data_IF_466175163273
#
_entry.id   IF_466175163273
#
_cell.length_a   1.000
_cell.length_b   1.000
_cell.length_c   1.000
_cell.angle_alpha   90.00
_cell.angle_beta   90.00
_cell.angle_gamma   90.00
#
_symmetry.space_group_name_H-M   'P 1'
#
loop_
_entity.id
_entity.type
_entity.pdbx_description
1 polymer ?
#
# COMPACT_ATOMS: atom_id res chain seq x y z
N UNK A 1 -15.24 -11.15 -15.34
CA UNK A 1 -16.27 -10.56 -14.74
C UNK A 1 -15.53 -10.48 -13.85
N UNK A 2 -16.07 -9.35 -13.34
CA UNK A 2 -15.52 -8.32 -12.07
C UNK A 2 -16.42 -8.26 -10.70
N UNK A 3 -16.16 -8.56 -9.60
CA UNK A 3 -16.55 -8.51 -8.03
C UNK A 3 -15.96 -7.35 -7.92
N UNK A 4 -16.91 -6.31 -7.53
CA UNK A 4 -16.70 -5.53 -7.10
C UNK A 4 -17.82 -5.52 -5.69
N UNK A 5 -17.12 -4.97 -4.25
CA UNK A 5 -17.45 -4.59 -2.91
C UNK A 5 -17.49 -3.64 -2.33
N UNK A 6 -18.73 -3.43 -1.93
CA UNK A 6 -18.08 -2.03 -1.09
C UNK A 6 -19.16 -2.01 0.58
N UNK A 7 -18.12 -2.11 1.38
CA UNK A 7 -18.98 -2.13 2.82
C UNK A 7 -18.34 -1.06 3.86
N UNK A 8 -19.16 -1.01 4.48
CA UNK A 8 -19.14 -0.08 5.95
C UNK A 8 -19.80 -0.14 7.13
N UNK A 9 -18.59 0.07 8.34
CA UNK A 9 -19.10 0.14 10.01
C UNK A 9 -18.60 0.59 10.50
N UNK A 10 -19.15 1.23 11.48
CA UNK A 10 -18.97 1.63 12.29
C UNK A 10 -18.62 0.70 13.55
N UNK A 11 -17.17 1.09 14.11
CA UNK A 11 -16.91 0.30 15.75
C UNK A 11 -17.19 1.53 16.57
N UNK A 12 -17.71 1.42 17.36
CA UNK A 12 -17.89 2.34 18.69
C UNK A 12 -17.21 1.63 19.57
N UNK A 13 -16.58 2.90 20.38
CA UNK A 13 -15.40 3.16 21.45
C UNK A 13 -15.20 4.12 21.94
N UNK A 14 -15.22 4.74 23.52
CA UNK A 14 -14.69 6.10 24.12
C UNK A 14 -13.43 6.40 23.44
N UNK A 15 -13.14 7.19 23.49
CA UNK A 15 -11.98 8.35 22.32
C UNK A 15 -10.44 7.34 23.40
N UNK A 16 -10.42 7.61 24.48
CA UNK A 16 -9.26 6.57 25.53
C UNK A 16 -9.28 5.47 24.80
N UNK A 17 -10.27 4.73 24.36
CA UNK A 17 -10.07 3.18 23.93
C UNK A 17 -9.86 3.05 22.67
N UNK A 18 -10.08 3.91 21.53
CA UNK A 18 -9.79 3.71 20.51
C UNK A 18 -8.26 3.34 19.61
N UNK A 19 -7.11 3.67 20.40
CA UNK A 19 -5.98 3.24 20.34
C UNK A 19 -5.72 1.96 20.18
N UNK A 20 -6.32 1.67 21.30
CA UNK A 20 -6.82 -0.13 21.43
C UNK A 20 -7.46 -1.03 20.30
N UNK A 21 -8.35 -0.18 20.60
CA UNK A 21 -9.17 -0.19 19.29
C UNK A 21 -8.62 -0.87 17.79
N UNK A 22 -7.83 0.40 17.37
CA UNK A 22 -7.42 0.83 15.92
C UNK A 22 -6.61 -0.90 15.90
N UNK A 23 -5.27 -1.04 17.27
CA UNK A 23 -4.57 -2.05 16.89
C UNK A 23 -5.27 -3.74 16.86
N UNK A 24 -6.17 -3.93 17.30
CA UNK A 24 -7.31 -4.74 17.06
C UNK A 24 -7.56 -4.96 15.40
N UNK A 25 -8.29 -3.88 15.02
CA UNK A 25 -8.70 -3.62 13.64
C UNK A 25 -7.47 -4.14 12.73
N UNK A 26 -6.27 -3.34 13.36
CA UNK A 26 -5.20 -3.39 12.72
C UNK A 26 -4.40 -4.71 12.22
N UNK A 27 -4.56 -5.50 13.18
CA UNK A 27 -3.76 -6.40 13.38
C UNK A 27 -4.64 -7.83 12.38
N UNK A 28 -6.28 -7.61 12.38
CA UNK A 28 -6.60 -8.71 11.51
C UNK A 28 -5.76 -8.27 9.80
N UNK A 29 -5.80 -7.49 9.50
CA UNK A 29 -4.57 -6.61 8.11
C UNK A 29 -3.39 -6.84 8.04
N UNK A 30 -2.43 -7.15 8.94
CA UNK A 30 -1.29 -6.93 9.16
C UNK A 30 -0.68 -8.42 9.18
N UNK A 31 -1.35 -9.52 10.20
CA UNK A 31 -1.14 -10.46 10.35
C UNK A 31 -1.77 -11.31 9.44
N UNK A 32 -0.96 -11.49 8.16
CA UNK A 32 -1.33 -11.93 6.81
C UNK A 32 -1.59 -13.50 7.32
N UNK A 33 -1.04 -14.04 7.42
CA UNK A 33 -1.22 -15.80 7.74
C UNK A 33 -2.27 -15.55 8.48
N UNK A 34 -2.95 -15.27 9.39
CA UNK A 34 -3.71 -15.62 10.19
C UNK A 34 -5.32 -14.85 9.61
N UNK A 35 -5.18 -14.61 8.22
CA UNK A 35 -6.25 -14.26 7.27
C UNK A 35 -6.64 -15.08 6.91
N UNK A 36 -6.77 -16.27 6.53
CA UNK A 36 -7.36 -17.38 6.47
C UNK A 36 -8.42 -18.02 7.77
N UNK A 37 -8.04 -17.36 8.66
CA UNK A 37 -9.01 -17.91 10.06
C UNK A 37 -10.36 -17.14 10.05
N UNK A 38 -10.55 -16.02 9.56
CA UNK A 38 -11.31 -14.41 9.87
C UNK A 38 -12.06 -14.43 8.26
N UNK A 39 -11.45 -14.49 7.10
CA UNK A 39 -12.09 -13.94 5.77
C UNK A 39 -13.20 -14.89 5.90
N UNK A 40 -14.34 -13.97 4.85
CA UNK A 40 -15.46 -14.96 4.78
C UNK A 40 -15.58 -16.28 3.84
N UNK A 41 -16.51 -16.41 4.23
CA UNK A 41 -17.15 -17.98 3.26
C UNK A 41 -15.76 -18.70 3.19
N UNK A 42 -14.52 -18.74 4.14
CA UNK A 42 -13.55 -19.55 3.73
C UNK A 42 -12.58 -19.34 2.39
N UNK A 43 -12.86 -18.03 1.92
CA UNK A 43 -12.35 -18.11 0.50
C UNK A 43 -11.07 -18.03 0.53
N UNK A 44 -10.13 -17.47 0.85
CA UNK A 44 -8.77 -17.40 1.20
C UNK A 44 -8.30 -18.79 1.95
N UNK A 45 -7.29 -19.31 0.91
CA UNK A 45 -7.06 -20.97 1.67
C UNK A 45 -5.51 -20.43 2.10
N UNK A 46 -4.26 -19.51 1.82
CA UNK A 46 -3.27 -19.28 2.56
C UNK A 46 -3.04 -18.05 1.95
N UNK A 47 -2.23 -17.21 2.76
CA UNK A 47 -2.02 -15.87 2.39
C UNK A 47 -0.86 -15.57 2.95
N UNK A 48 0.23 -15.75 2.22
CA UNK A 48 1.67 -16.28 1.99
C UNK A 48 2.44 -14.56 2.01
N UNK A 49 3.46 -14.35 2.56
CA UNK A 49 4.74 -12.74 2.44
C UNK A 49 5.69 -13.32 1.94
N UNK A 50 5.75 -12.82 0.56
CA UNK A 50 6.72 -12.91 -0.08
C UNK A 50 8.12 -12.40 -0.11
N UNK A 51 7.75 -11.18 0.15
CA UNK A 51 8.82 -10.03 0.78
C UNK A 51 8.22 -8.84 1.66
N UNK A 52 8.88 -8.28 1.85
CA UNK A 52 8.63 -7.11 2.88
C UNK A 52 9.30 -6.41 2.94
N UNK A 53 9.33 -4.91 2.06
CA UNK A 53 10.08 -3.93 1.55
C UNK A 53 10.15 -3.24 3.05
N UNK A 54 9.22 -2.79 3.65
CA UNK A 54 9.59 -2.23 5.54
C UNK A 54 8.49 -2.80 6.05
N UNK A 55 8.20 -2.14 7.24
CA UNK A 55 7.20 -2.42 8.40
C UNK A 55 5.60 -2.45 7.76
N UNK A 56 5.41 -1.35 7.08
CA UNK A 56 4.28 -1.16 6.35
C UNK A 56 3.52 -1.27 5.26
N UNK A 57 4.67 -1.98 4.18
CA UNK A 57 4.77 -2.63 3.08
C UNK A 57 5.00 -4.26 3.04
N UNK A 58 4.33 -5.30 2.51
CA UNK A 58 4.66 -6.40 2.19
C UNK A 58 3.72 -7.11 1.06
N UNK A 59 5.07 -7.99 0.03
CA UNK A 59 4.43 -8.43 -1.16
C UNK A 59 3.30 -9.30 -0.35
N UNK A 60 2.48 -10.50 -0.99
CA UNK A 60 1.62 -11.11 -0.11
C UNK A 60 1.15 -11.70 -1.18
N UNK A 61 0.92 -13.36 -1.50
CA UNK A 61 0.49 -14.29 -2.13
C UNK A 61 -0.69 -14.67 -1.57
N UNK A 62 -1.63 -14.20 -1.86
CA UNK A 62 -3.54 -14.52 -1.72
C UNK A 62 -3.84 -16.07 -2.30
N UNK A 63 -3.90 -17.20 -1.95
CA UNK A 63 -4.49 -18.80 -3.00
C UNK A 63 -5.67 -18.76 -2.16
N UNK A 64 -6.81 -18.25 -3.31
CA UNK A 64 -8.22 -18.41 -2.86
C UNK A 64 -8.39 -20.05 -3.87
N UNK A 65 -9.97 -20.58 -3.07
CA UNK A 65 -10.78 -21.28 -3.51
C UNK A 65 -12.09 -21.09 -3.03
N UNK A 66 -12.79 -20.69 -4.38
CA UNK A 66 -14.45 -20.38 -3.66
C UNK A 66 -14.94 -21.74 -3.18
N UNK A 67 -15.97 -21.63 -2.87
CA UNK A 67 -16.90 -23.01 -2.20
C UNK A 67 -17.71 -23.58 -3.21
N UNK A 68 -18.46 -24.70 -3.21
CA UNK A 68 -18.99 -25.36 -4.55
C UNK A 68 -20.34 -25.03 -4.35
N UNK A 69 -21.17 -24.49 -5.72
CA UNK A 69 -20.72 -25.24 -6.62
C UNK A 69 -19.81 -24.29 -7.82
N UNK A 70 -19.08 -23.03 -7.64
CA UNK A 70 -18.45 -22.03 -8.37
C UNK A 70 -17.05 -22.50 -7.87
N UNK A 71 -16.77 -23.64 -6.90
CA UNK A 71 -15.15 -24.10 -7.18
C UNK A 71 -15.18 -25.01 -8.27
N UNK A 72 -15.90 -25.73 -8.81
CA UNK A 72 -15.58 -26.57 -10.08
C UNK A 72 -15.51 -25.66 -10.98
N UNK A 73 -16.93 -24.68 -11.77
CA UNK A 73 -16.08 -23.73 -12.83
C UNK A 73 -15.52 -22.97 -12.80
N UNK A 74 -14.65 -22.14 -11.56
CA UNK A 74 -13.80 -21.53 -11.80
C UNK A 74 -12.36 -22.10 -11.79
N UNK A 75 -12.26 -23.04 -10.83
CA UNK A 75 -10.95 -23.62 -10.08
C UNK A 75 -10.44 -22.66 -9.25
N UNK A 76 -8.78 -23.09 -8.74
CA UNK A 76 -8.20 -22.25 -7.85
C UNK A 76 -7.48 -21.36 -8.18
N UNK A 77 -7.34 -20.54 -7.54
CA UNK A 77 -6.86 -18.83 -7.73
C UNK A 77 -5.96 -18.30 -7.36
N UNK A 78 -4.89 -17.91 -7.84
CA UNK A 78 -3.79 -16.99 -7.31
C UNK A 78 -3.98 -15.35 -7.33
N UNK A 79 -2.74 -14.68 -6.70
CA UNK A 79 -2.61 -13.42 -7.28
C UNK A 79 -0.90 -13.06 -6.01
N UNK A 80 -0.48 -12.14 -6.87
CA UNK A 80 0.57 -11.46 -5.92
C UNK A 80 0.44 -10.04 -5.82
N UNK A 81 -0.15 -9.38 -4.47
CA UNK A 81 -0.29 -8.05 -4.16
C UNK A 81 0.76 -7.29 -3.88
N UNK A 82 0.67 -5.89 -3.62
CA UNK A 82 1.52 -5.20 -2.85
C UNK A 82 0.55 -4.00 -1.57
N UNK A 83 0.86 -4.81 -1.08
CA UNK A 83 0.06 -3.91 0.30
C UNK A 83 0.97 -3.20 1.07
N UNK A 84 0.47 -1.69 0.90
CA UNK A 84 1.12 -0.62 1.62
C UNK A 84 0.30 -0.32 2.69
N UNK A 85 0.35 0.08 3.87
CA UNK A 85 -0.16 0.89 5.09
C UNK A 85 0.72 2.92 4.84
N UNK A 86 -0.49 3.48 5.23
CA UNK A 86 -0.84 5.42 4.47
C UNK A 86 -1.13 5.49 6.01
N UNK A 87 -0.35 6.19 6.65
CA UNK A 87 -0.49 7.73 7.67
C UNK A 87 -1.35 8.33 7.00
N UNK A 88 -2.51 9.25 7.59
CA UNK A 88 -3.11 9.89 6.58
C UNK A 88 -4.03 10.97 8.19
N UNK A 89 -3.11 10.71 9.17
CA UNK A 89 -3.84 11.21 10.75
C UNK A 89 -3.83 12.57 10.32
N UNK A 90 -3.77 13.37 9.17
CA UNK A 90 -4.04 14.93 9.39
C UNK A 90 -5.38 15.05 8.70
N UNK A 91 -6.15 14.03 8.44
CA UNK A 91 -7.56 13.67 7.82
C UNK A 91 -8.61 12.80 9.12
N UNK A 92 -7.80 12.84 10.19
CA UNK A 92 -7.61 11.36 10.87
C UNK A 92 -7.83 10.42 10.60
N UNK A 93 -7.61 9.41 9.86
CA UNK A 93 -7.95 8.40 9.10
C UNK A 93 -6.18 7.87 8.74
N UNK A 94 -6.35 6.41 8.57
CA UNK A 94 -5.31 5.27 7.92
C UNK A 94 -6.25 4.44 6.73
N UNK A 95 -5.19 4.50 5.38
CA UNK A 95 -5.59 3.51 4.61
C UNK A 95 -4.09 2.50 4.71
N UNK A 96 -4.74 1.06 4.71
CA UNK A 96 -4.01 0.18 3.34
C UNK A 96 -4.40 -0.46 2.18
N UNK A 97 -3.86 -0.09 1.22
CA UNK A 97 -4.00 -0.20 -0.08
C UNK A 97 -3.71 -1.43 -0.50
N UNK A 98 -3.94 -2.02 -1.35
CA UNK A 98 -3.51 -3.50 -1.76
C UNK A 98 -3.67 -3.33 -3.71
N UNK A 99 -2.43 -3.49 -4.18
CA UNK A 99 -2.66 -3.50 -5.52
C UNK A 99 -2.01 -4.47 -6.33
N UNK A 100 -2.29 -5.39 -7.17
CA UNK A 100 -1.54 -6.32 -8.37
C UNK A 100 -0.30 -6.06 -8.60
N UNK A 101 1.01 -7.10 -8.91
CA UNK A 101 1.56 -7.68 -9.04
C UNK A 101 1.59 -7.94 -10.30
N UNK A 102 1.94 -7.86 -11.57
CA UNK A 102 2.07 -8.88 -12.76
C UNK A 102 3.52 -9.43 -12.69
N UNK A 103 4.00 -10.18 -13.94
CA UNK A 103 5.17 -11.17 -13.54
C UNK A 103 5.90 -10.43 -14.12
N UNK A 104 7.34 -10.76 -13.73
CA UNK A 104 8.19 -9.62 -13.33
C UNK A 104 8.33 -8.47 -12.78
N UNK A 105 7.45 -7.88 -12.22
CA UNK A 105 7.08 -6.66 -11.81
C UNK A 105 8.12 -6.63 -10.26
N UNK A 106 8.75 -5.39 -10.41
CA UNK A 106 10.19 -5.34 -9.49
C UNK A 106 10.10 -4.21 -8.21
N UNK A 107 10.20 -4.94 -6.74
CA UNK A 107 10.11 -3.72 -5.80
C UNK A 107 11.17 -4.42 -5.30
N UNK A 108 12.55 -3.37 -5.06
CA UNK A 108 13.48 -3.39 -4.61
C UNK A 108 14.53 -4.44 -5.19
N UNK A 109 14.27 -5.10 -4.60
CA UNK A 109 15.26 -6.70 -5.07
C UNK A 109 14.95 -7.73 -5.41
N UNK A 110 13.14 -7.96 -4.89
CA UNK A 110 12.27 -8.52 -5.17
C UNK A 110 11.51 -8.64 -6.52
N UNK A 111 11.68 -9.72 -6.91
CA UNK A 111 10.76 -10.09 -8.89
C UNK A 111 9.65 -10.95 -8.75
N UNK A 112 8.21 -10.55 -9.28
CA UNK A 112 7.33 -11.40 -8.86
C UNK A 112 7.44 -12.43 -9.87
N UNK A 113 7.23 -13.62 -9.31
CA UNK A 113 7.45 -14.70 -9.69
C UNK A 113 5.84 -15.31 -10.65
N UNK A 114 5.99 -16.09 -12.01
CA UNK A 114 4.74 -16.40 -12.44
C UNK A 114 3.93 -17.28 -11.74
N UNK A 115 2.82 -17.21 -12.60
CA UNK A 115 1.66 -18.18 -11.78
C UNK A 115 2.20 -19.82 -11.42
N UNK A 116 1.95 -19.88 -10.29
CA UNK A 116 1.97 -21.45 -9.67
C UNK A 116 1.56 -22.50 -10.64
N UNK A 117 2.18 -23.70 -11.00
CA UNK A 117 1.52 -24.59 -11.95
C UNK A 117 -0.26 -25.19 -11.14
N UNK A 118 -1.14 -25.06 -12.42
CA UNK A 118 -2.39 -25.49 -11.68
C UNK A 118 -3.04 -24.19 -10.95
N UNK A 119 -3.02 -22.85 -10.70
CA UNK A 119 -3.19 -22.06 -10.59
C UNK A 119 -3.68 -20.78 -12.03
N UNK A 120 -4.71 -20.13 -11.36
CA UNK A 120 -4.43 -19.03 -12.67
C UNK A 120 -4.64 -17.70 -11.71
N UNK A 121 -3.38 -16.61 -12.44
CA UNK A 121 -3.65 -15.23 -11.63
C UNK A 121 -4.84 -14.84 -11.77
N UNK A 122 -5.12 -13.96 -11.18
CA UNK A 122 -6.97 -13.16 -10.22
C UNK A 122 -6.18 -11.85 -10.36
N UNK A 123 -6.83 -10.81 -10.70
CA UNK A 123 -6.41 -9.68 -9.76
C UNK A 123 -7.13 -8.92 -9.26
N UNK A 124 -6.26 -8.43 -8.17
CA UNK A 124 -7.20 -8.06 -6.33
C UNK A 124 -6.45 -6.75 -6.68
N UNK A 125 -7.79 -5.85 -6.08
CA UNK A 125 -7.47 -3.79 -6.01
C UNK A 125 -8.51 -3.74 -4.44
N UNK A 126 -7.64 -3.95 -3.40
CA UNK A 126 -8.69 -3.37 -2.34
C UNK A 126 -8.24 -1.86 -1.70
N UNK A 127 -8.55 -1.56 -0.99
CA UNK A 127 -8.57 -0.20 -0.34
C UNK A 127 -9.53 -0.40 1.10
N UNK A 128 -8.82 -0.26 2.34
CA UNK A 128 -8.94 -0.40 3.70
C UNK A 128 -8.41 0.83 4.79
N UNK A 129 -10.02 1.39 4.42
CA UNK A 129 -10.30 2.82 5.33
C UNK A 129 -10.21 2.83 6.34
N UNK A 130 -9.79 3.72 7.42
CA UNK A 130 -9.82 3.46 8.86
C UNK A 130 -10.06 5.02 9.35
N UNK A 131 -11.62 5.47 9.63
CA UNK A 131 -11.56 7.17 9.96
C UNK A 131 -11.74 7.10 11.41
N UNK A 132 -11.27 7.71 12.03
CA UNK A 132 -11.31 8.16 13.57
C UNK A 132 -12.50 9.47 13.50
N UNK A 133 -13.50 8.85 14.37
CA UNK A 133 -14.95 10.00 14.75
C UNK A 133 -15.00 10.50 16.15
N UNK A 134 -15.82 10.75 16.80
CA UNK A 134 -15.89 10.75 18.25
C UNK A 134 -16.95 9.52 19.05
N UNK A 135 -17.59 9.23 17.35
CA UNK A 135 -18.20 7.81 18.33
C UNK A 135 -17.54 6.36 18.37
N UNK A 136 -15.80 6.21 17.68
CA UNK A 136 -15.41 5.14 17.22
C UNK A 136 -14.57 5.30 15.93
N UNK A 137 -14.23 3.96 15.42
CA UNK A 137 -13.75 3.95 14.17
C UNK A 137 -14.84 3.62 13.08
N UNK A 138 -14.94 4.29 12.26
CA UNK A 138 -15.34 4.52 10.97
C UNK A 138 -14.89 3.37 9.79
N UNK A 139 -15.05 2.35 9.72
CA UNK A 139 -14.44 0.94 8.60
C UNK A 139 -14.87 1.27 7.43
N UNK A 140 -14.09 1.46 6.63
CA UNK A 140 -14.90 1.34 5.49
C UNK A 140 -14.03 0.25 4.03
N UNK A 141 -13.99 -0.63 3.44
CA UNK A 141 -13.98 -1.35 2.38
C UNK A 141 -14.29 -0.85 1.28
N UNK A 142 -13.08 -1.00 0.45
CA UNK A 142 -13.97 -0.97 -1.07
C UNK A 142 -12.84 -2.04 -1.91
N UNK A 143 -13.20 -3.18 -2.70
CA UNK A 143 -12.34 -3.97 -3.36
C UNK A 143 -12.89 -4.57 -4.72
N UNK A 144 -11.87 -5.04 -5.64
CA UNK A 144 -12.08 -5.14 -6.90
C UNK A 144 -11.52 -6.52 -7.37
N UNK A 145 -12.05 -7.90 -7.91
CA UNK A 145 -11.73 -8.51 -7.83
C UNK A 145 -11.97 -9.24 -9.20
N UNK A 146 -10.97 -9.64 -9.87
CA UNK A 146 -11.24 -10.13 -11.56
C UNK A 146 -10.49 -11.60 -11.54
N UNK A 147 -11.48 -12.19 -11.19
CA UNK A 147 -11.25 -13.92 -11.09
C UNK A 147 -10.60 -14.68 -12.60
N UNK A 148 -10.28 -13.73 -13.56
CA UNK A 148 -10.39 -14.47 -14.83
C UNK A 148 -11.01 -15.95 -15.05
N UNK A 149 -12.31 -15.84 -14.77
CA UNK A 149 -13.41 -17.22 -15.51
C UNK A 149 -13.76 -16.69 -16.84
N UNK A 150 -13.76 -17.41 -17.20
CA UNK A 150 -14.47 -17.41 -18.56
C UNK A 150 -15.99 -17.13 -18.62
N UNK A 151 -16.22 -18.01 -17.50
CA UNK A 151 -18.27 -17.65 -17.70
C UNK A 151 -18.53 -17.64 -15.88
N UNK A 152 -18.61 -16.65 -15.28
CA UNK A 152 -19.37 -16.89 -13.94
C UNK A 152 -21.15 -15.93 -14.06
N UNK A 153 -22.33 -16.54 -13.87
CA UNK A 153 -23.46 -16.19 -14.17
C UNK A 153 -23.68 -14.83 -13.52
N UNK A 154 -24.02 -13.24 -14.13
CA UNK A 154 -23.86 -12.27 -13.89
C UNK A 154 -25.00 -12.31 -11.91
N UNK A 155 -25.91 -13.16 -12.13
CA UNK A 155 -26.73 -13.39 -10.89
C UNK A 155 -26.05 -13.48 -9.67
N UNK A 156 -24.96 -14.53 -9.57
CA UNK A 156 -23.83 -15.28 -8.75
C UNK A 156 -22.81 -14.06 -8.07
N UNK A 157 -22.40 -13.40 -9.51
CA UNK A 157 -21.39 -12.15 -9.11
C UNK A 157 -22.30 -11.27 -8.30
N UNK A 158 -23.46 -11.11 -9.02
CA UNK A 158 -24.13 -9.26 -7.84
C UNK A 158 -24.37 -10.24 -7.19
N UNK A 159 -24.55 -11.33 -6.02
CA UNK A 159 -24.95 -12.14 -5.29
C UNK A 159 -23.81 -12.11 -3.97
N UNK A 160 -22.94 -12.32 -4.71
CA UNK A 160 -20.93 -12.35 -3.88
C UNK A 160 -21.10 -10.62 -4.30
N UNK A 161 -20.87 -10.16 -4.81
CA UNK A 161 -20.69 -8.43 -4.89
C UNK A 161 -21.17 -7.79 -3.39
N UNK A 162 -22.83 -7.83 -3.82
CA UNK A 162 -23.74 -6.62 -2.57
C UNK A 162 -24.09 -7.69 -1.83
N UNK A 163 -24.19 -8.80 -1.52
CA UNK A 163 -24.60 -9.51 -0.37
C UNK A 163 -23.70 -10.06 0.32
N UNK A 164 -23.45 -11.35 -0.20
CA UNK A 164 -22.86 -12.06 0.96
C UNK A 164 -21.01 -11.85 1.17
N UNK A 165 -20.65 -11.36 0.32
CA UNK A 165 -19.20 -11.09 0.57
C UNK A 165 -18.88 -10.35 1.71
N UNK A 166 -19.47 -8.80 1.04
CA UNK A 166 -19.39 -7.71 1.82
C UNK A 166 -20.03 -7.86 3.61
N UNK A 167 -21.12 -8.13 3.70
CA UNK A 167 -22.18 -8.58 5.07
C UNK A 167 -21.05 -9.53 6.06
N UNK A 168 -20.66 -10.71 5.36
CA UNK A 168 -20.02 -11.18 6.00
C UNK A 168 -18.57 -11.04 6.38
N UNK A 169 -17.96 -10.19 5.74
CA UNK A 169 -16.78 -9.61 5.96
C UNK A 169 -17.10 -8.44 6.92
N UNK A 170 -17.71 -8.04 7.02
CA UNK A 170 -18.06 -7.29 8.30
C UNK A 170 -18.74 -7.83 9.54
N UNK A 171 -19.23 -8.87 9.43
CA UNK A 171 -19.58 -9.81 10.55
C UNK A 171 -18.53 -10.61 11.09
N UNK A 172 -17.25 -10.83 10.39
CA UNK A 172 -16.54 -11.82 10.96
C UNK A 172 -15.06 -10.55 11.35
N UNK A 173 -15.04 -9.72 10.72
CA UNK A 173 -14.50 -8.90 11.50
C UNK A 173 -15.00 -7.80 12.85
N UNK A 174 -16.19 -7.97 13.05
CA UNK A 174 -16.93 -7.26 14.11
C UNK A 174 -16.59 -8.56 15.00
N UNK A 175 -16.33 -9.98 15.02
CA UNK A 175 -16.44 -11.26 15.12
C UNK A 175 -14.97 -11.03 15.94
N UNK A 176 -14.06 -11.38 15.57
CA UNK A 176 -12.67 -11.36 15.62
C UNK A 176 -12.30 -9.88 16.57
N UNK A 177 -12.36 -8.27 16.52
CA UNK A 177 -12.35 -8.02 17.53
C UNK A 177 -13.10 -8.09 18.74
N UNK A 178 -14.49 -8.46 18.43
CA UNK A 178 -15.15 -9.19 19.98
C UNK A 178 -14.84 -9.96 20.71
N UNK A 179 -13.67 -11.05 19.91
CA UNK A 179 -12.87 -11.78 20.86
C UNK A 179 -11.60 -12.21 20.28
N UNK A 180 -11.19 -10.80 21.21
CA UNK A 180 -9.39 -10.76 20.17
C UNK A 180 -8.88 -11.06 21.91
N UNK A 181 -9.20 -10.83 22.96
CA UNK A 181 -8.34 -10.93 24.48
C UNK A 181 -8.47 -13.01 24.22
N UNK A 182 -7.21 -13.06 24.43
CA UNK A 182 -7.10 -14.09 24.66
C UNK A 182 -6.52 -14.80 22.92
N UNK A 183 -6.75 -14.37 21.98
CA UNK A 183 -6.45 -14.71 21.09
C UNK A 183 -5.21 -14.77 20.03
N UNK A 184 -4.84 -15.49 19.01
CA UNK A 184 -3.55 -15.34 18.50
C UNK A 184 -3.08 -14.18 17.53
N UNK A 185 -4.15 -13.42 17.82
CA UNK A 185 -3.90 -11.48 17.17
C UNK A 185 -3.32 -11.00 18.16
N UNK A 186 -3.93 -10.89 19.90
CA UNK A 186 -3.23 -10.33 20.66
C UNK A 186 -1.38 -11.11 21.09
N UNK A 187 -1.52 -11.97 20.78
CA UNK A 187 0.29 -12.96 20.83
C UNK A 187 0.93 -12.07 19.67
N UNK A 188 0.48 -12.17 18.66
CA UNK A 188 1.02 -11.15 17.36
C UNK A 188 1.38 -10.20 17.39
N UNK A 189 -0.04 -9.10 18.13
CA UNK A 189 0.78 -7.72 18.56
C UNK A 189 2.09 -8.01 19.63
N UNK A 190 1.74 -8.50 20.90
CA UNK A 190 2.61 -8.76 21.84
C UNK A 190 4.33 -9.40 21.03
N UNK A 191 4.20 -9.83 20.32
CA UNK A 191 5.21 -10.13 19.41
C UNK A 191 5.83 -9.15 18.83
N UNK A 192 5.44 -8.44 18.53
CA UNK A 192 6.20 -7.11 17.24
C UNK A 192 5.35 -5.82 17.94
N UNK A 193 5.83 -6.04 18.73
CA UNK A 193 5.23 -4.50 19.52
C UNK A 193 6.22 -3.04 18.66
N UNK A 194 7.10 -3.43 17.99
CA UNK A 194 8.07 -2.20 17.13
C UNK A 194 6.76 -1.16 16.08
N UNK A 195 5.93 -2.31 15.88
CA UNK A 195 4.96 -1.65 14.63
C UNK A 195 3.67 -1.84 14.96
N UNK A 196 3.16 -2.16 16.13
CA UNK A 196 1.76 -1.53 17.05
C UNK A 196 2.27 -0.50 17.91
N UNK A 197 2.91 -0.29 18.59
CA UNK A 197 3.24 1.00 19.49
C UNK A 197 3.38 2.13 18.13
N UNK A 198 4.50 1.88 17.64
CA UNK A 198 4.19 3.30 16.70
C UNK A 198 2.96 3.95 16.34
N UNK A 199 2.13 2.91 15.62
CA UNK A 199 0.80 3.30 15.17
C UNK A 199 0.06 3.49 16.23
N UNK A 200 0.11 3.19 17.54
CA UNK A 200 -0.55 3.39 18.97
C UNK A 200 -0.13 5.23 19.23
N UNK A 201 0.83 5.03 19.23
CA UNK A 201 1.82 6.76 19.73
C UNK A 201 1.32 7.65 18.68
N UNK A 202 0.91 7.50 17.00
CA UNK A 202 0.58 8.28 16.26
C UNK A 202 -0.80 8.54 16.54
N UNK A 203 -1.80 7.95 16.55
CA UNK A 203 -2.73 7.71 16.87
C UNK A 203 -2.99 8.40 18.08
N UNK A 204 -2.65 8.05 19.38
CA UNK A 204 -2.78 9.04 20.61
C UNK A 204 -2.74 10.81 19.59
N UNK A 205 -1.57 10.70 19.66
CA UNK A 205 -1.24 12.38 18.86
C UNK A 205 -2.17 13.06 18.17
N UNK A 206 -3.19 11.84 17.02
CA UNK A 206 -3.89 12.24 16.43
C UNK A 206 -5.28 13.06 17.28
N UNK A 207 -5.48 12.02 18.07
CA UNK A 207 -6.83 12.53 19.12
C UNK A 207 -6.57 13.27 19.99
N UNK A 208 -5.49 13.29 20.54
CA UNK A 208 -4.88 14.63 21.07
C UNK A 208 -4.83 16.31 20.68
N UNK A 209 -4.75 16.22 19.63
CA UNK A 209 -4.99 17.53 18.46
C UNK A 209 -6.01 17.44 17.86
N UNK A 210 -7.06 17.00 17.81
CA UNK A 210 -8.45 16.79 17.43
C UNK A 210 -9.05 16.62 18.19
N UNK A 211 -9.35 16.22 19.60
CA UNK A 211 -10.04 16.39 20.74
C UNK A 211 -9.83 17.09 22.12
N UNK A 212 -8.61 17.22 22.01
CA UNK A 212 -8.03 18.16 23.51
C UNK A 212 -7.42 16.99 24.30
N UNK A 213 -7.80 15.70 24.26
CA UNK A 213 -7.25 14.95 25.13
C UNK A 213 -5.80 14.38 26.11
N UNK A 214 -5.69 15.80 26.65
CA UNK A 214 -4.26 15.61 27.19
C UNK A 214 -4.09 14.46 28.67
N UNK A 215 -4.56 13.81 28.57
CA UNK A 215 -4.86 12.76 29.31
C UNK A 215 -5.24 11.30 29.27
N UNK A 216 -4.56 10.97 28.32
CA UNK A 216 -4.86 9.55 27.28
C UNK A 216 -3.38 9.26 28.02
N UNK A 217 -3.35 8.91 29.09
CA UNK A 217 -2.06 8.17 29.54
C UNK A 217 -2.20 6.67 28.65
N UNK A 218 -0.85 6.88 28.14
CA UNK A 218 -0.42 5.14 27.68
C UNK A 218 0.58 4.77 28.95
N UNK A 219 0.66 3.26 28.81
CA UNK A 219 0.71 3.02 30.44
C UNK A 219 2.73 2.82 30.51
N UNK A 220 3.03 3.49 31.41
CA UNK A 220 4.74 4.15 31.82
C UNK A 220 5.67 3.40 31.30
N UNK A 221 5.49 2.81 29.63
CA UNK A 221 6.41 2.12 28.81
C UNK A 221 7.27 2.96 28.10
N UNK A 222 6.17 4.05 28.08
CA UNK A 222 6.51 5.16 27.31
C UNK A 222 8.24 5.76 27.07
N UNK A 223 8.41 5.89 28.16
CA UNK A 223 10.21 6.42 28.05
C UNK A 223 11.18 5.46 27.64
N UNK A 224 10.78 3.91 27.70
CA UNK A 224 11.90 3.37 27.20
C UNK A 224 11.83 3.41 25.95
N UNK A 225 10.41 3.39 24.95
CA UNK A 225 10.03 3.49 23.73
C UNK A 225 10.59 4.81 22.94
N UNK A 226 10.24 6.52 23.69
CA UNK A 226 11.18 7.32 22.94
C UNK A 226 12.68 7.41 22.92
N UNK A 227 13.17 6.68 23.64
CA UNK A 227 14.87 6.38 23.84
C UNK A 227 14.93 5.77 22.85
N UNK A 228 14.49 4.65 22.37
CA UNK A 228 14.52 3.66 21.09
C UNK A 228 14.21 4.04 20.00
N UNK A 229 13.43 4.64 19.46
CA UNK A 229 12.90 5.65 18.76
C UNK A 229 14.31 6.72 18.03
N UNK A 230 15.19 7.16 19.13
CA UNK A 230 15.42 8.27 19.20
C UNK A 230 16.90 7.63 18.72
N UNK A 231 17.63 6.18 19.48
CA UNK A 231 18.26 5.45 18.60
C UNK A 231 17.97 4.71 17.57
N UNK A 232 16.79 4.51 16.94
CA UNK A 232 17.00 4.15 15.57
C UNK A 232 16.76 5.05 14.12
N UNK A 233 16.17 6.19 14.71
CA UNK A 233 16.67 7.43 14.14
C UNK A 233 17.90 7.89 14.04
N UNK A 234 18.83 7.40 14.79
CA UNK A 234 20.03 7.74 15.31
C UNK A 234 20.96 6.84 14.02
N UNK A 235 21.03 5.73 14.18
CA UNK A 235 21.05 4.35 13.69
C UNK A 235 20.76 4.48 11.66
N UNK A 236 19.38 4.73 11.45
CA UNK A 236 19.33 5.50 10.06
C UNK A 236 20.02 6.21 9.52
N UNK A 237 19.89 7.63 10.16
CA UNK A 237 20.89 8.32 9.53
C UNK A 237 22.26 7.87 9.42
N UNK A 238 23.10 7.11 9.95
CA UNK A 238 24.33 6.88 9.71
C UNK A 238 24.29 5.85 9.19
N UNK A 239 23.62 4.63 8.81
CA UNK A 239 23.32 4.16 7.55
C UNK A 239 23.07 4.76 6.09
N UNK A 240 22.14 5.99 6.24
CA UNK A 240 22.40 6.67 5.04
C UNK A 240 23.63 7.70 4.66
N UNK A 241 24.33 8.12 6.09
CA UNK A 241 25.95 8.29 5.53
C UNK A 241 27.09 7.68 5.29
N UNK A 242 26.90 6.41 5.67
CA UNK A 242 27.76 4.98 5.38
C UNK A 242 27.31 4.98 4.25
N UNK A 243 26.37 4.88 3.27
CA UNK A 243 25.62 4.57 1.53
C UNK A 243 26.15 5.26 0.94
N UNK A 244 25.96 6.84 1.40
CA UNK A 244 26.66 8.16 0.90
C UNK A 244 28.49 7.83 0.46
N UNK A 245 29.05 7.89 1.64
CA UNK A 245 30.56 7.02 2.05
C UNK A 245 31.10 6.39 0.96
N UNK A 246 30.22 5.26 0.98
CA UNK A 246 29.95 4.02 -0.06
C UNK A 246 30.42 4.59 -1.53
N UNK A 247 29.14 4.84 -2.15
CA UNK A 247 29.31 5.76 -3.42
C UNK A 247 29.74 6.91 -3.79
N UNK A 248 30.98 7.35 -2.84
CA UNK A 248 31.68 8.11 -2.67
C UNK A 248 33.39 7.47 -3.30
N UNK A 249 33.82 6.62 -2.51
CA UNK A 249 35.05 5.91 -2.46
C UNK A 249 34.69 5.23 -3.39
N UNK A 250 33.88 4.49 -3.89
CA UNK A 250 33.63 3.61 -5.45
C UNK A 250 34.20 4.55 -6.42
N UNK A 251 33.67 6.19 -6.58
CA UNK A 251 33.60 7.20 -7.45
C UNK A 251 35.60 7.36 -7.98
N UNK A 252 36.40 7.11 -6.32
CA UNK A 252 37.90 7.39 -6.02
C UNK A 252 38.52 6.63 -6.99
N UNK A 253 38.03 5.34 -6.57
CA UNK A 253 39.13 3.63 -6.52
C UNK A 253 39.17 3.06 -8.36
N UNK A 254 38.41 4.23 -9.33
CA UNK A 254 37.88 4.30 -10.93
C UNK A 254 39.58 4.48 -11.59
N UNK A 255 40.28 5.04 -10.74
CA UNK A 255 41.26 6.68 -11.82
C UNK A 255 42.53 5.94 -11.34
N UNK A 256 43.36 4.70 -10.22
CA UNK A 256 44.60 4.07 -9.77
C UNK A 256 44.87 2.38 -10.09
N UNK A 257 44.25 2.41 -11.35
CA UNK A 257 44.34 0.67 -11.76
C UNK A 257 44.89 0.78 -13.66
N UNK A 258 46.03 0.87 -13.83
CA UNK A 258 46.75 1.14 -15.13
C UNK A 258 48.26 1.23 -15.04
N UNK A 259 49.04 0.12 -14.82
CA UNK A 259 50.34 -0.63 -15.22
C UNK A 259 50.53 -2.18 -14.65
N UNK A 260 50.52 -2.91 -15.80
CA UNK A 260 51.12 -3.85 -16.72
C UNK A 260 50.88 -4.81 -16.88
N UNK A 261 50.99 -5.01 -18.66
CA UNK A 261 50.88 -5.83 -19.84
C UNK A 261 51.65 -7.24 -18.97
N UNK A 262 51.45 -8.28 -20.30
CA UNK A 262 51.55 -7.75 -21.25
C UNK A 262 50.86 -9.75 -22.07
N UNK A 263 50.56 -9.71 -23.23
CA UNK A 263 50.61 -11.03 -24.16
C UNK A 263 49.63 -11.69 -23.55
N UNK A 264 48.70 -12.49 -25.12
CA UNK A 264 48.26 -12.56 -26.50
C UNK A 264 46.99 -12.95 -26.60
N UNK A 265 46.05 -13.05 -27.16
CA UNK A 265 46.15 -12.79 -29.16
C UNK A 265 44.85 -12.62 -29.47
N UNK A 266 44.96 -12.12 -31.46
CA UNK A 266 44.14 -12.94 -32.16
C UNK A 266 42.80 -11.51 -31.84
N UNK A 267 42.76 -10.93 -33.12
CA UNK A 267 41.71 -10.34 -34.32
C UNK A 267 39.96 -10.88 -33.81
N UNK A 268 39.43 -9.44 -34.90
CA UNK A 268 39.62 -8.52 -35.25
C UNK A 268 37.89 -7.72 -35.48
N UNK A 269 37.85 -6.90 -35.44
CA UNK A 269 37.08 -5.70 -36.22
C UNK A 269 37.04 -3.67 -36.40
N UNK A 270 37.56 -3.91 -37.15
CA UNK A 270 37.76 -2.25 -37.56
C UNK A 270 36.33 -1.80 -37.46
N UNK A 271 36.22 -0.49 -36.33
CA UNK A 271 35.16 0.81 -36.79
C UNK A 271 36.03 1.87 -36.42
N UNK A 272 36.08 3.09 -37.04
CA UNK A 272 37.13 4.07 -36.89
C UNK A 272 36.82 4.97 -35.79
N UNK A 273 38.11 5.73 -34.78
CA UNK A 273 37.75 6.59 -34.54
C UNK A 273 37.31 7.75 -35.11
N UNK A 274 37.11 8.80 -34.96
CA UNK A 274 36.72 10.53 -34.64
C UNK A 274 37.20 10.94 -33.14
N UNK A 275 38.49 11.95 -32.92
CA UNK A 275 38.36 11.92 -31.72
C UNK A 275 38.81 14.03 -31.83
N UNK A 276 37.73 14.58 -31.75
CA UNK A 276 38.22 15.69 -31.59
C UNK A 276 37.80 16.35 -30.42
N UNK A 277 38.46 17.35 -29.69
CA UNK A 277 39.15 18.21 -28.71
C UNK A 277 40.19 19.29 -28.97
N UNK A 278 40.14 19.84 -27.79
CA UNK A 278 39.02 20.67 -27.57
C UNK A 278 39.47 22.72 -27.23
N UNK A 279 38.59 23.35 -26.89
CA UNK A 279 38.21 24.74 -26.89
C UNK A 279 37.26 25.07 -26.15
N UNK A 280 37.09 26.23 -25.08
CA UNK A 280 37.71 26.60 -24.37
C UNK A 280 37.08 26.98 -22.88
N UNK A 281 38.23 27.71 -21.83
CA UNK A 281 37.21 27.87 -20.90
C UNK A 281 36.44 29.22 -21.08
N UNK A 282 35.53 29.84 -20.46
CA UNK A 282 35.06 30.85 -21.10
C UNK A 282 34.77 31.50 -18.83
N UNK A 283 35.43 32.30 -17.70
CA UNK A 283 34.56 32.35 -16.76
C UNK A 283 33.65 33.35 -17.03
N UNK A 284 32.30 33.70 -16.49
CA UNK A 284 31.46 34.21 -16.49
C UNK A 284 30.57 34.87 -15.71
N UNK A 285 30.60 36.18 -15.33
CA UNK A 285 30.09 36.83 -13.79
C UNK A 285 28.97 36.12 -13.00
N UNK A 286 28.89 36.42 -11.88
CA UNK A 286 27.62 36.32 -11.56
C UNK A 286 26.95 37.84 -10.78
N UNK A 287 25.39 37.96 -11.55
CA UNK A 287 24.70 38.67 -11.26
C UNK A 287 24.47 38.58 -9.77
N UNK A 288 23.87 39.96 -9.21
CA UNK A 288 23.26 39.80 -7.71
C UNK A 288 22.14 39.72 -7.10
N UNK A 289 21.55 39.38 -5.97
CA UNK A 289 20.27 39.45 -5.45
C UNK A 289 19.08 40.12 -5.87
N UNK A 290 17.97 39.32 -6.57
CA UNK A 290 16.64 40.08 -6.38
C UNK A 290 15.60 39.33 -5.92
N UNK A 291 14.52 40.05 -5.08
CA UNK A 291 14.16 39.71 -4.19
C UNK A 291 12.44 39.18 -4.65
N UNK A 292 12.37 38.34 -4.98
CA UNK A 292 10.57 38.17 -5.47
C UNK A 292 9.98 37.38 -4.35
N UNK A 293 9.18 37.67 -3.78
CA UNK A 293 8.53 36.74 -2.62
C UNK A 293 7.26 36.26 -3.64
N UNK A 294 6.76 34.67 -3.80
CA UNK A 294 5.82 34.03 -3.77
C UNK A 294 5.54 32.73 -3.83
N UNK A 295 4.95 32.97 -2.48
CA UNK A 295 4.25 31.70 -2.12
C UNK A 295 3.61 30.60 -2.86
N UNK A 296 4.22 30.13 -3.97
CA UNK A 296 3.64 28.99 -4.64
C UNK A 296 3.12 27.66 -4.13
N UNK A 297 2.01 28.05 -3.90
CA UNK A 297 1.64 26.36 -3.14
C UNK A 297 1.55 24.92 -3.80
N UNK A 298 2.76 24.63 -4.10
CA UNK A 298 3.48 23.00 -4.84
C UNK A 298 2.95 22.16 -3.71
N UNK A 299 1.93 21.88 -3.60
CA UNK A 299 0.65 20.43 -2.96
C UNK A 299 1.96 19.05 -3.52
N UNK A 300 2.26 18.67 -2.41
CA UNK A 300 3.48 17.63 -2.33
C UNK A 300 2.53 16.62 -3.38
N UNK A 301 3.76 15.77 -3.88
CA UNK A 301 3.39 15.16 -5.16
C UNK A 301 2.87 13.37 -4.17
N UNK A 302 2.82 13.41 -2.92
CA UNK A 302 2.12 12.42 -2.30
C UNK A 302 0.74 13.04 -1.74
N UNK A 303 0.36 14.09 -1.43
CA UNK A 303 -0.85 14.60 -1.23
C UNK A 303 -1.50 14.66 -2.31
N UNK A 304 -1.41 14.67 -3.24
CA UNK A 304 -2.05 14.61 -4.95
C UNK A 304 -2.17 13.40 -4.82
N UNK A 305 -1.63 11.88 -5.09
CA UNK A 305 -1.51 10.76 -4.88
C UNK A 305 -2.68 10.33 -3.87
N UNK A 306 -2.38 11.06 -2.78
CA UNK A 306 -3.81 10.78 -1.54
C UNK A 306 -5.35 11.46 -2.40
N UNK A 307 -5.26 12.42 -2.61
CA UNK A 307 -6.22 13.33 -3.76
C UNK A 307 -6.97 12.27 -4.81
N UNK A 308 -6.47 12.02 -5.19
CA UNK A 308 -6.49 10.96 -6.39
C UNK A 308 -7.43 9.73 -6.27
N UNK A 309 -7.07 8.78 -4.66
CA UNK A 309 -6.91 7.81 -4.35
C UNK A 309 -8.26 7.98 -3.75
N UNK A 310 -8.54 8.89 -3.69
CA UNK A 310 -10.16 9.66 -2.75
C UNK A 310 -11.26 9.94 -3.62
N UNK A 311 -10.83 10.42 -4.94
CA UNK A 311 -11.77 10.24 -5.64
C UNK A 311 -12.18 9.34 -6.37
N UNK A 312 -11.13 8.33 -6.45
CA UNK A 312 -11.79 7.05 -7.01
C UNK A 312 -12.53 6.48 -6.30
N UNK A 313 -11.88 6.31 -4.84
CA UNK A 313 -13.17 5.94 -3.91
C UNK A 313 -14.41 6.34 -4.16
N UNK A 314 -14.15 7.81 -4.03
CA UNK A 314 -15.76 8.16 -4.27
C UNK A 314 -16.59 7.69 -5.36
N UNK A 315 -16.18 7.94 -6.45
CA UNK A 315 -16.38 7.53 -7.92
C UNK A 315 -17.26 6.16 -7.65
N UNK A 316 -15.90 5.00 -7.44
CA UNK A 316 -16.42 3.80 -7.15
C UNK A 316 -17.68 3.49 -6.07
N UNK A 317 -17.60 4.15 -5.10
CA UNK A 317 -18.75 4.31 -4.30
C UNK A 317 -20.22 4.51 -5.20
N UNK A 318 -20.35 5.83 -5.35
CA UNK A 318 -21.55 6.39 -6.29
C UNK A 318 -21.99 5.27 -7.40
N UNK A 319 -21.11 4.77 -8.01
CA UNK A 319 -21.04 3.51 -9.07
C UNK A 319 -22.00 2.34 -8.27
N UNK A 320 -20.81 1.89 -7.36
CA UNK A 320 -21.65 1.05 -6.26
C UNK A 320 -23.09 0.44 -5.73
N UNK A 321 -23.26 1.99 -5.13
CA UNK A 321 -24.29 2.34 -4.71
C UNK A 321 -25.63 2.60 -5.74
N UNK A 322 -25.34 3.53 -6.35
CA UNK A 322 -26.76 3.28 -7.92
C UNK A 322 -26.72 2.71 -8.57
N UNK A 323 -25.90 1.77 -8.93
CA UNK A 323 -25.55 0.93 -10.22
C UNK A 323 -25.66 1.13 -11.36
N UNK A 324 -25.57 2.77 -11.43
CA UNK A 324 -25.47 3.87 -12.64
C UNK A 324 -24.16 4.40 -13.11
N UNK A 325 -23.37 5.07 -14.07
CA UNK A 325 -22.23 5.02 -14.67
C UNK A 325 -22.53 6.79 -13.83
N UNK A 326 -21.30 6.93 -12.88
CA UNK A 326 -21.38 8.40 -12.27
C UNK A 326 -20.05 9.06 -13.19
N UNK A 327 -20.14 10.02 -14.16
CA UNK A 327 -18.91 10.36 -14.97
C UNK A 327 -19.02 11.61 -14.16
N UNK A 328 -17.68 11.62 -12.93
CA UNK A 328 -16.82 12.09 -12.49
C UNK A 328 -16.31 13.19 -12.84
N UNK A 329 -16.57 14.59 -12.99
CA UNK A 329 -15.74 15.43 -13.91
C UNK A 329 -14.58 15.84 -13.33
N UNK A 330 -13.63 15.08 -13.49
CA UNK A 330 -12.29 15.09 -12.83
C UNK A 330 -11.74 16.15 -13.30
N UNK A 331 -10.63 17.25 -12.63
CA UNK A 331 -9.46 18.44 -13.52
C UNK A 331 -8.67 17.75 -14.03
N UNK A 332 -8.42 18.42 -15.57
CA UNK A 332 -7.47 18.29 -16.01
C UNK A 332 -5.73 17.79 -15.84
N UNK A 333 -5.65 18.72 -14.57
CA UNK A 333 -4.25 18.66 -13.98
C UNK A 333 -4.43 17.20 -12.91
N UNK A 334 -5.72 16.86 -12.99
CA UNK A 334 -5.07 15.35 -12.02
C UNK A 334 -4.48 14.24 -12.98
N UNK A 335 -5.58 14.56 -14.29
CA UNK A 335 -5.53 13.68 -15.07
C UNK A 335 -3.97 12.75 -15.41
N UNK A 336 -3.42 14.30 -16.04
CA UNK A 336 -2.18 14.00 -16.58
C UNK A 336 -0.91 13.55 -15.23
N UNK A 337 -1.31 13.71 -13.96
CA UNK A 337 -0.48 13.27 -12.65
C UNK A 337 -0.65 11.71 -12.44
N UNK A 338 -1.98 11.08 -12.51
CA UNK A 338 -2.57 9.82 -12.51
C UNK A 338 -2.90 8.91 -13.80
N UNK A 339 -2.46 9.35 -15.03
CA UNK A 339 -2.93 8.58 -16.10
C UNK A 339 -3.24 7.40 -15.95
N UNK A 340 -2.57 6.48 -15.29
CA UNK A 340 -3.04 5.08 -14.99
C UNK A 340 -4.30 4.44 -14.03
N UNK A 341 -4.36 5.55 -13.17
CA UNK A 341 -5.31 5.56 -12.30
C UNK A 341 -7.19 6.43 -12.83
N UNK A 342 -6.81 7.38 -14.10
CA UNK A 342 -8.00 8.10 -14.61
C UNK A 342 -8.15 7.34 -15.27
N UNK A 343 -6.70 6.59 -16.28
CA UNK A 343 -7.48 5.50 -17.58
C UNK A 343 -8.21 3.99 -17.15
N UNK A 344 -7.83 3.77 -15.98
CA UNK A 344 -8.85 2.81 -15.38
C UNK A 344 -10.50 3.52 -14.91
N UNK A 345 -10.31 4.53 -14.54
CA UNK A 345 -12.11 4.80 -14.02
C UNK A 345 -12.51 5.01 -15.45
N UNK A 346 -11.87 5.37 -16.62
CA UNK A 346 -12.68 5.54 -18.11
C UNK A 346 -12.74 4.45 -18.58
N UNK A 347 -11.84 3.30 -18.48
CA UNK A 347 -12.17 1.67 -18.82
C UNK A 347 -12.83 1.41 -18.27
N UNK A 348 -13.13 1.69 -17.37
CA UNK A 348 -14.72 0.72 -16.19
C UNK A 348 -15.32 2.05 -16.47
N UNK A 349 -15.86 3.03 -16.76
CA UNK A 349 -17.21 4.33 -17.32
C UNK A 349 -17.24 3.22 -18.83
N UNK A 350 -16.58 2.89 -19.75
CA UNK A 350 -16.75 2.75 -20.74
C UNK A 350 -17.08 1.08 -21.06
N UNK A 351 -16.50 0.58 -20.25
CA UNK A 351 -16.85 -1.13 -19.71
C UNK A 351 -18.05 -0.96 -19.40
N UNK A 352 -18.65 -0.06 -18.88
CA UNK A 352 -19.98 -0.58 -18.25
C UNK A 352 -21.47 0.12 -19.04
N UNK A 353 -20.87 1.12 -20.09
CA UNK A 353 -21.83 1.73 -21.08
C UNK A 353 -22.20 0.98 -21.79
N UNK A 354 -21.99 0.03 -22.03
CA UNK A 354 -22.46 -1.29 -22.80
C UNK A 354 -23.03 -2.22 -22.20
#
# INVERSE_FOLDING_TARGET
PFILTKAETLFESSLSQMPDLFVKLLSCFNENDLMPKWFPMNVIKSMDTLYQPTKFSKVLQPKIKLAMPLSSLIGPRECVVMGKGYDMSERKSMMISVVPMEEGDMVDIFSCPGAPKGFTRFVLKAAYYFELTKQGIVFKNLMMMDLKAKMVPSPVVNWLAKGAMPNEFMSQLRKKVKHYEGSIWEQRVEENPDLYEEVKVRLVKCLEKEYGLTSIKLSKEEDKYKVDIKKNKRNSRMRRSLSRAGKSMSRGLSRTASMTGIIKNNRAAEVKVKEETPDEEEEVDAPEEEKATEESGVSRPRDIAKQAALLAIDALSEIVETGRIVVVKIKPDLKEKFPILFDEVENLQKRYAT
#
